data_IF_685622431082
#
_entry.id   IF_685622431082
#
_cell.length_a   1.000
_cell.length_b   1.000
_cell.length_c   1.000
_cell.angle_alpha   90.00
_cell.angle_beta   90.00
_cell.angle_gamma   90.00
#
_symmetry.space_group_name_H-M   'P 1'
#
loop_
_entity.id
_entity.type
_entity.pdbx_description
1 polymer ?
#
# COMPACT_ATOMS: atom_id res chain seq x y z
N UNK A 1 -24.25 -5.90 37.84
CA UNK A 1 -23.11 -6.61 37.41
C UNK A 1 -23.63 -7.12 36.47
N UNK A 2 -23.19 -6.43 34.83
CA UNK A 2 -23.89 -7.10 33.60
C UNK A 2 -22.25 -8.25 32.87
N UNK A 3 -22.88 -9.22 32.79
CA UNK A 3 -21.95 -10.01 32.52
C UNK A 3 -21.23 -9.82 30.93
N UNK A 4 -20.71 -9.69 30.34
CA UNK A 4 -20.35 -9.73 28.97
C UNK A 4 -19.86 -11.16 28.65
N UNK A 5 -20.57 -12.02 28.02
CA UNK A 5 -20.55 -13.00 26.71
C UNK A 5 -19.37 -12.61 25.56
N UNK A 6 -18.20 -12.81 25.45
CA UNK A 6 -17.50 -12.69 24.59
C UNK A 6 -17.55 -14.44 23.93
N UNK A 7 -18.26 -14.40 23.12
CA UNK A 7 -18.13 -16.01 22.15
C UNK A 7 -17.31 -15.72 21.12
N UNK A 8 -16.35 -16.58 21.40
CA UNK A 8 -15.10 -16.28 20.13
C UNK A 8 -15.61 -17.49 19.17
N UNK A 9 -16.32 -17.15 18.05
CA UNK A 9 -16.59 -17.41 16.73
C UNK A 9 -15.36 -18.53 16.45
N UNK A 10 -15.87 -20.22 16.18
CA UNK A 10 -14.52 -21.48 15.84
C UNK A 10 -15.20 -21.22 14.48
N UNK A 11 -14.04 -21.36 13.20
CA UNK A 11 -14.33 -21.94 11.81
C UNK A 11 -13.72 -23.54 11.77
N UNK A 12 -14.46 -24.30 11.81
CA UNK A 12 -14.36 -25.55 11.53
C UNK A 12 -14.39 -26.23 10.29
N UNK A 13 -13.27 -27.09 9.87
CA UNK A 13 -13.76 -27.50 8.12
C UNK A 13 -14.36 -28.72 8.58
N UNK A 14 -15.19 -28.81 7.47
CA UNK A 14 -16.16 -30.00 7.74
C UNK A 14 -15.81 -30.89 6.98
N UNK A 15 -14.54 -31.30 6.34
CA UNK A 15 -14.57 -32.07 5.68
C UNK A 15 -13.24 -32.69 6.90
N UNK A 16 -12.52 -32.16 7.33
CA UNK A 16 -11.01 -32.32 8.28
C UNK A 16 -11.13 -32.67 9.64
N UNK A 17 -12.26 -31.93 10.12
CA UNK A 17 -12.74 -32.07 11.48
C UNK A 17 -11.29 -30.60 12.07
N UNK A 18 -10.12 -30.12 11.12
CA UNK A 18 -9.63 -29.03 11.26
C UNK A 18 -9.84 -27.59 11.75
N UNK A 19 -9.55 -26.87 12.86
CA UNK A 19 -9.98 -25.65 13.33
C UNK A 19 -8.78 -24.59 12.04
N UNK A 20 -9.99 -23.85 11.38
CA UNK A 20 -9.45 -23.06 10.66
C UNK A 20 -8.83 -21.71 10.87
N UNK A 21 -7.53 -21.56 10.94
CA UNK A 21 -7.36 -19.87 11.63
C UNK A 21 -7.64 -18.88 10.34
N UNK A 22 -8.73 -17.96 10.29
CA UNK A 22 -8.67 -16.85 9.11
C UNK A 22 -7.64 -16.41 8.73
N UNK A 23 -6.66 -16.14 10.04
CA UNK A 23 -5.46 -15.60 9.50
C UNK A 23 -4.30 -16.63 9.23
N UNK A 24 -4.39 -17.47 8.92
CA UNK A 24 -3.49 -18.72 8.31
C UNK A 24 -2.91 -18.04 6.44
N UNK A 25 -2.27 -17.68 6.27
CA UNK A 25 -1.43 -17.37 5.15
C UNK A 25 -1.47 -18.66 4.29
N UNK A 26 -1.39 -20.12 4.81
CA UNK A 26 -1.49 -20.82 3.77
C UNK A 26 -2.62 -21.07 3.00
N UNK A 27 -4.30 -20.54 3.72
CA UNK A 27 -4.87 -20.91 3.41
C UNK A 27 -5.18 -20.01 1.88
N UNK A 28 -4.57 -18.91 1.53
CA UNK A 28 -4.94 -18.12 0.57
C UNK A 28 -4.14 -18.49 -0.40
N UNK A 29 -2.91 -19.44 0.22
CA UNK A 29 -1.79 -20.18 -1.23
C UNK A 29 -2.22 -20.83 -2.10
N UNK A 30 -3.42 -21.97 -0.94
CA UNK A 30 -3.50 -23.59 -1.39
C UNK A 30 -4.96 -22.90 -2.05
N UNK A 31 -5.74 -22.01 -1.78
CA UNK A 31 -6.95 -21.57 -2.74
C UNK A 31 -7.10 -21.04 -4.15
N UNK A 32 -6.01 -20.59 -4.40
CA UNK A 32 -5.40 -19.93 -5.89
C UNK A 32 -4.36 -20.95 -6.27
N UNK A 33 -3.90 -22.08 -5.37
CA UNK A 33 -3.14 -23.49 -6.50
C UNK A 33 -4.46 -24.25 -6.52
N UNK A 34 -5.27 -24.67 -6.40
CA UNK A 34 -6.86 -25.35 -6.75
C UNK A 34 -7.65 -25.08 -7.98
N UNK A 35 -7.30 -24.33 -8.84
CA UNK A 35 -8.11 -23.44 -9.81
C UNK A 35 -9.34 -22.74 -9.34
N UNK A 36 -9.83 -22.72 -7.87
CA UNK A 36 -10.50 -22.14 -7.61
C UNK A 36 -10.98 -20.46 -7.97
N UNK A 37 -10.92 -20.12 -8.93
CA UNK A 37 -11.12 -18.89 -9.62
C UNK A 37 -12.41 -18.42 -8.36
N UNK A 38 -11.78 -17.02 -7.71
CA UNK A 38 -12.95 -16.93 -6.48
C UNK A 38 -14.28 -16.23 -7.24
N UNK A 39 -15.26 -15.90 -7.53
CA UNK A 39 -16.38 -15.25 -8.35
C UNK A 39 -16.20 -13.61 -7.59
N UNK A 40 -15.83 -13.67 -6.84
CA UNK A 40 -15.28 -12.35 -6.39
C UNK A 40 -14.26 -11.31 -7.46
N UNK A 41 -13.73 -11.98 -8.28
CA UNK A 41 -12.50 -11.63 -9.23
C UNK A 41 -13.23 -11.54 -10.60
N UNK A 42 -14.14 -12.26 -10.75
CA UNK A 42 -15.10 -12.23 -12.23
C UNK A 42 -15.91 -11.29 -12.06
N UNK A 43 -16.16 -10.64 -11.20
CA UNK A 43 -17.21 -9.32 -10.95
C UNK A 43 -16.85 -8.07 -11.44
N UNK A 44 -15.69 -7.80 -11.06
CA UNK A 44 -14.35 -6.68 -11.75
C UNK A 44 -14.07 -7.12 -13.11
N UNK A 45 -14.01 -8.11 -14.07
CA UNK A 45 -13.29 -8.18 -15.37
C UNK A 45 -14.63 -8.56 -16.37
N UNK A 46 -15.73 -8.99 -15.59
CA UNK A 46 -16.92 -9.00 -16.52
C UNK A 46 -17.57 -7.56 -16.84
N UNK A 47 -17.28 -6.18 -16.66
CA UNK A 47 -17.75 -5.23 -16.34
C UNK A 47 -17.63 -3.97 -18.00
N UNK A 48 -17.58 -4.69 -19.07
CA UNK A 48 -17.15 -3.76 -20.26
C UNK A 48 -18.33 -4.53 -21.21
N UNK A 49 -19.61 -3.93 -21.27
CA UNK A 49 -20.59 -4.16 -22.45
C UNK A 49 -21.98 -3.06 -22.46
N UNK A 50 -21.38 -2.28 -22.17
CA UNK A 50 -22.33 -0.56 -22.40
C UNK A 50 -21.34 0.09 -23.91
N UNK A 51 -22.51 -0.66 -25.04
CA UNK A 51 -21.97 0.64 -25.74
C UNK A 51 -22.39 1.80 -26.30
N UNK A 52 -21.49 2.88 -25.27
CA UNK A 52 -21.90 4.16 -25.14
C UNK A 52 -21.06 4.91 -26.91
N UNK A 53 -21.80 5.38 -28.00
CA UNK A 53 -21.63 5.70 -29.14
C UNK A 53 -20.14 6.20 -28.91
N UNK A 54 -18.89 5.96 -29.37
CA UNK A 54 -17.87 6.33 -29.55
C UNK A 54 -17.70 7.99 -30.23
N UNK A 55 -17.56 8.89 -29.82
CA UNK A 55 -16.83 9.86 -30.00
C UNK A 55 -15.48 10.06 -31.04
N UNK A 56 -15.70 10.70 -31.79
CA UNK A 56 -14.47 10.74 -32.86
C UNK A 56 -13.35 11.49 -32.32
N UNK A 57 -12.04 10.54 -32.27
CA UNK A 57 -11.04 10.54 -31.61
C UNK A 57 -10.23 12.03 -31.82
N UNK A 58 -10.59 13.00 -32.52
CA UNK A 58 -10.07 14.46 -33.26
C UNK A 58 -10.90 15.61 -31.96
N UNK A 59 -11.79 15.63 -31.12
CA UNK A 59 -12.14 16.89 -30.87
C UNK A 59 -12.48 17.11 -29.39
N UNK A 60 -11.87 15.11 -28.56
CA UNK A 60 -12.01 15.49 -26.93
C UNK A 60 -10.76 16.14 -26.41
N UNK A 61 -9.33 15.97 -27.03
CA UNK A 61 -8.05 16.28 -26.29
C UNK A 61 -8.06 17.97 -26.20
N UNK A 62 -8.56 18.56 -27.18
CA UNK A 62 -8.79 20.49 -26.79
C UNK A 62 -9.84 20.52 -25.42
N UNK A 63 -10.83 20.33 -25.24
CA UNK A 63 -11.90 20.52 -24.37
C UNK A 63 -10.90 19.89 -23.02
N UNK A 64 -10.05 19.03 -22.15
CA UNK A 64 -10.21 18.49 -21.33
C UNK A 64 -8.71 19.14 -20.75
N UNK A 65 -7.93 19.86 -21.98
CA UNK A 65 -6.77 20.56 -21.24
C UNK A 65 -7.58 22.22 -21.02
N UNK A 66 -8.77 22.61 -21.73
CA UNK A 66 -9.33 24.04 -20.95
C UNK A 66 -10.23 23.54 -19.40
N UNK A 67 -10.56 22.27 -19.47
CA UNK A 67 -11.44 21.87 -18.24
C UNK A 67 -10.31 21.58 -16.82
N UNK A 68 -9.31 21.27 -17.58
CA UNK A 68 -8.36 21.08 -16.12
C UNK A 68 -7.66 22.58 -15.98
N UNK A 69 -7.35 23.38 -17.16
CA UNK A 69 -6.73 25.07 -16.96
C UNK A 69 -7.74 25.32 -15.90
N UNK A 70 -9.31 25.67 -16.26
CA UNK A 70 -10.35 25.90 -14.99
C UNK A 70 -10.87 25.06 -13.86
N UNK A 71 -9.99 23.94 -13.59
CA UNK A 71 -9.85 23.25 -12.15
C UNK A 71 -8.68 24.22 -11.37
N UNK A 72 -7.80 24.95 -12.50
CA UNK A 72 -6.93 25.55 -11.62
C UNK A 72 -7.26 26.77 -11.30
N UNK A 73 -8.37 27.69 -11.97
CA UNK A 73 -8.51 29.24 -11.63
C UNK A 73 -9.94 29.26 -11.07
N UNK A 74 -9.49 30.04 -10.49
CA UNK A 74 -10.90 30.73 -9.50
C UNK A 74 -11.40 32.48 -9.84
N UNK A 75 -12.31 32.33 -10.58
CA UNK A 75 -12.42 33.56 -10.76
C UNK A 75 -13.02 34.50 -9.66
N UNK A 76 -12.11 35.73 -9.45
CA UNK A 76 -12.75 36.75 -8.84
C UNK A 76 -12.10 38.49 -8.81
N UNK A 77 -13.14 39.15 -8.90
CA UNK A 77 -13.20 40.33 -9.54
C UNK A 77 -12.68 41.65 -7.92
N UNK A 78 -11.98 40.80 -6.71
CA UNK A 78 -11.19 41.62 -5.96
C UNK A 78 -10.39 40.88 -5.10
N UNK A 79 -9.46 41.11 -4.49
CA UNK A 79 -8.40 40.57 -3.72
C UNK A 79 -9.05 40.09 -2.17
N UNK A 80 -9.08 39.35 -2.17
CA UNK A 80 -9.82 38.81 -0.67
C UNK A 80 -8.60 38.17 0.49
N UNK A 81 -7.59 38.17 0.29
CA UNK A 81 -6.53 38.20 0.89
C UNK A 81 -5.55 36.73 0.14
N UNK A 82 -4.35 37.00 0.54
CA UNK A 82 -3.74 35.63 0.27
C UNK A 82 -3.95 34.34 0.33
N UNK A 83 -3.98 33.38 -0.74
CA UNK A 83 -4.64 32.14 -0.22
C UNK A 83 -2.75 30.70 -0.71
N UNK A 84 -3.14 29.95 0.51
CA UNK A 84 -1.68 28.85 0.31
C UNK A 84 -1.79 28.44 -0.96
N UNK A 85 -0.64 28.39 -1.63
CA UNK A 85 -0.88 27.58 -3.12
C UNK A 85 -2.09 28.44 -4.04
N UNK A 86 -1.95 29.53 -3.99
CA UNK A 86 -2.82 30.48 -5.13
C UNK A 86 -2.26 31.86 -5.37
N UNK A 87 -1.65 32.31 -6.52
CA UNK A 87 -1.53 33.70 -7.15
C UNK A 87 -2.98 34.42 -7.57
N UNK A 88 -2.85 35.58 -6.69
CA UNK A 88 -4.31 36.29 -7.50
C UNK A 88 -3.26 37.35 -8.52
N UNK A 89 -4.20 37.05 -9.85
CA UNK A 89 -3.47 38.28 -10.70
C UNK A 89 -4.50 37.97 -11.77
N UNK A 90 -4.44 38.88 -13.22
CA UNK A 90 -5.09 39.00 -14.07
C UNK A 90 -4.36 38.40 -14.91
N UNK A 91 -5.12 37.34 -16.02
CA UNK A 91 -4.51 36.34 -17.13
C UNK A 91 -6.05 36.18 -17.78
N UNK A 92 -5.07 35.19 -19.17
CA UNK A 92 -6.39 35.06 -20.07
C UNK A 92 -7.28 34.61 -19.76
N UNK A 93 -7.88 34.08 -19.01
CA UNK A 93 -9.36 33.63 -18.51
C UNK A 93 -10.17 34.49 -17.81
N UNK A 94 -9.34 35.74 -17.11
CA UNK A 94 -10.14 36.30 -16.32
C UNK A 94 -9.13 36.85 -15.09
N UNK A 95 -9.50 37.74 -14.53
CA UNK A 95 -8.85 37.84 -12.88
C UNK A 95 -9.21 37.11 -11.91
N UNK A 96 -8.25 36.73 -11.06
CA UNK A 96 -8.94 35.64 -10.34
C UNK A 96 -7.57 35.07 -9.46
N UNK A 97 -7.89 33.87 -8.65
CA UNK A 97 -6.66 32.84 -8.00
C UNK A 97 -5.84 32.08 -9.15
N UNK A 98 -5.09 31.97 -9.11
CA UNK A 98 -4.45 31.11 -10.09
C UNK A 98 -3.91 30.13 -9.33
N UNK A 99 -3.92 28.63 -9.40
CA UNK A 99 -3.00 27.60 -8.87
C UNK A 99 -1.58 27.63 -9.08
N UNK A 100 -0.65 28.02 -8.07
CA UNK A 100 0.87 28.34 -8.44
C UNK A 100 1.25 26.81 -8.77
N UNK A 101 1.36 26.33 -9.67
CA UNK A 101 1.91 25.12 -10.65
C UNK A 101 3.32 24.92 -10.34
N UNK A 102 4.41 26.54 -9.89
CA UNK A 102 5.67 26.11 -9.52
C UNK A 102 5.28 25.66 -7.65
N UNK A 103 4.81 26.42 -6.78
CA UNK A 103 4.77 26.10 -6.04
C UNK A 103 4.80 24.67 -4.85
N UNK A 104 6.22 23.89 -4.52
CA UNK A 104 5.93 22.69 -4.23
C UNK A 104 4.66 22.35 -3.29
N UNK A 105 3.69 21.14 -3.81
CA UNK A 105 2.23 21.39 -3.64
C UNK A 105 2.63 21.10 -2.28
N UNK A 106 1.34 20.79 -1.20
CA UNK A 106 1.60 20.43 0.28
C UNK A 106 1.30 18.97 0.26
N UNK A 107 0.73 18.34 -1.11
CA UNK A 107 1.13 17.05 -1.69
C UNK A 107 1.91 16.68 -2.11
N UNK A 108 3.10 17.28 -2.92
CA UNK A 108 4.51 16.80 -3.26
C UNK A 108 5.07 16.60 -2.22
N UNK A 109 5.13 17.44 -1.01
CA UNK A 109 5.87 17.62 0.09
C UNK A 109 5.48 16.10 0.66
N UNK A 110 3.85 16.24 0.89
CA UNK A 110 3.82 15.03 1.97
C UNK A 110 4.19 13.85 1.08
N UNK A 111 3.86 13.37 -0.42
CA UNK A 111 3.93 12.33 -1.06
C UNK A 111 5.80 12.15 -0.41
N UNK A 112 6.65 12.70 -0.75
CA UNK A 112 7.89 12.95 -0.75
C UNK A 112 8.03 12.05 1.22
N UNK A 113 7.63 12.57 1.84
CA UNK A 113 7.73 12.26 3.06
C UNK A 113 7.36 10.64 3.10
N UNK A 114 6.34 10.58 2.09
CA UNK A 114 5.75 9.00 2.48
C UNK A 114 6.74 8.07 1.95
N UNK A 115 7.41 8.40 1.17
CA UNK A 115 8.26 7.55 -0.19
C UNK A 115 9.64 7.63 0.56
N UNK A 116 10.11 8.15 1.75
CA UNK A 116 10.89 8.39 2.75
C UNK A 116 10.91 7.46 4.13
N UNK A 117 9.75 7.54 4.08
CA UNK A 117 8.88 6.40 5.51
C UNK A 117 9.06 5.00 4.56
N UNK A 118 8.25 4.66 3.49
CA UNK A 118 8.50 3.42 2.84
C UNK A 118 10.08 2.74 2.59
N UNK A 119 10.68 3.62 2.37
CA UNK A 119 11.74 3.23 1.96
C UNK A 119 13.08 2.68 3.87
N UNK A 120 12.96 3.66 4.84
CA UNK A 120 13.00 3.31 5.36
C UNK A 120 12.55 2.00 6.32
N UNK A 121 11.35 1.88 6.22
CA UNK A 121 10.45 1.05 6.81
C UNK A 121 11.21 -0.38 6.18
N UNK A 122 11.87 -0.43 4.73
CA UNK A 122 12.05 -1.79 3.51
C UNK A 122 13.41 -1.62 4.12
N UNK A 123 14.07 -0.99 5.02
CA UNK A 123 15.68 -1.07 5.18
C UNK A 123 15.77 -1.42 6.18
N UNK A 124 14.41 -1.25 8.00
CA UNK A 124 14.99 -1.88 9.13
C UNK A 124 13.76 -3.19 8.96
N UNK A 125 13.73 -3.85 7.84
CA UNK A 125 12.92 -5.33 7.50
C UNK A 125 13.70 -5.84 7.39
N UNK A 126 14.64 -5.32 6.18
CA UNK A 126 15.55 -5.98 5.69
C UNK A 126 16.95 -6.18 7.09
N UNK A 127 17.31 -4.88 7.78
CA UNK A 127 18.16 -5.28 8.38
C UNK A 127 17.37 -6.15 9.96
N UNK A 128 16.56 -6.18 10.34
CA UNK A 128 15.84 -7.32 10.76
C UNK A 128 16.53 -8.64 10.83
N UNK A 129 16.12 -8.58 9.39
CA UNK A 129 15.89 -10.29 8.85
C UNK A 129 17.37 -10.61 8.99
N UNK A 130 18.66 -9.53 8.45
CA UNK A 130 20.05 -9.81 8.37
C UNK A 130 20.16 -10.11 10.42
N UNK A 131 20.23 -9.02 10.98
CA UNK A 131 20.31 -9.73 12.38
C UNK A 131 19.65 -11.06 13.17
N UNK A 132 18.49 -11.59 12.72
CA UNK A 132 17.80 -12.92 12.69
C UNK A 132 18.83 -13.96 12.03
N UNK A 133 19.19 -13.50 11.06
CA UNK A 133 20.54 -14.66 10.47
C UNK A 133 21.56 -14.69 11.36
N UNK A 134 22.12 -13.86 11.50
CA UNK A 134 23.38 -13.75 12.16
C UNK A 134 23.24 -14.19 13.72
N UNK A 135 22.30 -14.14 14.41
CA UNK A 135 21.82 -14.89 15.40
C UNK A 135 21.53 -16.48 15.45
N UNK A 136 20.80 -16.70 14.43
CA UNK A 136 20.97 -18.34 14.29
C UNK A 136 22.19 -18.69 13.83
N UNK A 137 23.18 -18.20 13.12
CA UNK A 137 24.62 -18.54 12.82
C UNK A 137 25.33 -18.83 13.89
N UNK A 138 25.45 -17.79 14.57
CA UNK A 138 26.21 -17.62 16.00
C UNK A 138 25.97 -18.39 16.77
N UNK A 139 24.53 -19.15 16.90
CA UNK A 139 23.87 -20.02 17.45
C UNK A 139 24.33 -21.05 17.23
N UNK A 140 24.48 -21.77 15.95
CA UNK A 140 25.27 -23.21 14.90
C UNK A 140 26.42 -23.08 15.22
N UNK A 141 27.34 -22.04 15.43
CA UNK A 141 28.37 -21.92 15.85
C UNK A 141 28.79 -22.49 17.36
N UNK A 142 28.33 -21.86 18.10
CA UNK A 142 28.22 -22.09 19.52
C UNK A 142 27.72 -23.59 19.44
N UNK A 143 27.13 -24.53 19.21
CA UNK A 143 26.88 -25.35 19.48
C UNK A 143 27.40 -26.21 18.66
N UNK A 144 28.68 -26.13 17.88
CA UNK A 144 29.17 -26.67 16.75
C UNK A 144 31.03 -26.95 18.22
N UNK A 145 31.00 -25.56 18.27
CA UNK A 145 32.38 -25.51 19.30
C UNK A 145 32.15 -26.36 20.69
N UNK A 146 30.70 -26.39 21.55
CA UNK A 146 30.28 -27.22 22.90
C UNK A 146 30.68 -28.97 22.05
N UNK A 147 30.07 -29.19 21.17
CA UNK A 147 30.32 -30.73 20.56
C UNK A 147 31.63 -30.72 20.43
N UNK A 148 32.55 -30.24 20.09
CA UNK A 148 34.17 -30.55 19.75
C UNK A 148 34.66 -30.01 20.53
N UNK A 149 34.55 -29.57 21.91
CA UNK A 149 34.96 -29.62 23.40
C UNK A 149 34.24 -30.49 24.18
N UNK A 150 33.63 -31.11 24.10
CA UNK A 150 32.56 -32.33 24.52
C UNK A 150 33.67 -33.72 23.76
N UNK A 151 33.65 -33.99 22.70
CA UNK A 151 34.28 -34.98 22.34
C UNK A 151 35.60 -34.69 22.73
N UNK A 152 36.38 -33.71 22.43
CA UNK A 152 37.83 -33.81 23.20
C UNK A 152 38.04 -34.20 24.58
N UNK A 153 37.12 -33.87 24.96
CA UNK A 153 37.09 -34.27 26.43
C UNK A 153 36.75 -35.56 26.79
N UNK A 154 35.58 -36.36 26.13
CA UNK A 154 35.71 -37.89 25.91
C UNK A 154 36.83 -38.60 25.54
N UNK A 155 38.09 -37.81 24.55
CA UNK A 155 39.03 -38.62 23.67
C UNK A 155 39.99 -38.76 25.10
N UNK A 156 39.98 -37.87 26.18
CA UNK A 156 40.97 -37.84 26.97
C UNK A 156 41.06 -38.36 28.34
N UNK A 157 39.60 -38.68 29.09
CA UNK A 157 39.57 -39.23 30.18
C UNK A 157 39.15 -41.21 29.63
#
# INVERSE_FOLDING_TARGET
RKAKLQGSVKYVDQATGGDLDPTSEKLMYDLTARGMRSELNERWNAGEGSRSPSPDPGELEQLDAAVAQQAAFVPCSRFRGARQGYVFKTGEPGTGYYCEVGGRSAKALMLQEMLQRIQEEKRAKKAKKERKKEKKERKKERKKEKKEKKGKKEKKG
#
